data_IF_085041700862
#
_entry.id   IF_085041700862
#
_cell.length_a   1.000
_cell.length_b   1.000
_cell.length_c   1.000
_cell.angle_alpha   90.00
_cell.angle_beta   90.00
_cell.angle_gamma   90.00
#
_symmetry.space_group_name_H-M   'P 1'
#
loop_
_entity.id
_entity.type
_entity.pdbx_description
1 polymer ?
#
# COMPACT_ATOMS: atom_id res chain seq x y z
N UNK A 1 17.97 -31.23 38.25
CA UNK A 1 18.69 -29.90 39.03
C UNK A 1 17.78 -28.79 38.36
N UNK A 2 17.15 -28.22 39.24
CA UNK A 2 16.11 -27.46 38.68
C UNK A 2 16.82 -26.13 39.08
N UNK A 3 16.46 -24.84 38.45
CA UNK A 3 16.55 -23.56 38.75
C UNK A 3 15.95 -22.85 37.52
N UNK A 4 14.40 -22.33 37.77
CA UNK A 4 14.39 -21.31 38.20
C UNK A 4 14.11 -20.10 37.13
N UNK A 5 12.79 -20.18 36.77
CA UNK A 5 11.73 -18.90 36.74
C UNK A 5 11.72 -17.19 37.41
N UNK A 6 11.79 -16.97 36.52
CA UNK A 6 11.66 -14.99 37.46
C UNK A 6 10.39 -14.65 36.66
N UNK A 7 10.41 -13.72 37.94
CA UNK A 7 8.67 -13.51 38.18
C UNK A 7 8.78 -11.94 38.03
N UNK A 8 8.01 -11.13 37.15
CA UNK A 8 8.20 -9.88 37.04
C UNK A 8 7.32 -9.16 38.05
N UNK A 9 7.93 -8.51 39.15
CA UNK A 9 7.09 -7.56 39.99
C UNK A 9 6.66 -6.23 39.79
N UNK A 10 5.81 -5.92 39.93
CA UNK A 10 5.19 -4.60 39.83
C UNK A 10 5.78 -3.75 40.91
N UNK A 11 6.23 -2.39 40.17
CA UNK A 11 6.52 -0.86 41.35
C UNK A 11 5.95 0.51 40.57
N UNK A 12 4.82 0.79 41.76
CA UNK A 12 4.01 1.93 41.71
C UNK A 12 5.08 3.47 41.86
N UNK A 13 4.44 4.18 41.12
CA UNK A 13 4.78 5.39 41.07
C UNK A 13 4.22 6.55 40.23
N UNK A 14 2.90 6.86 40.89
CA UNK A 14 2.21 8.27 39.68
C UNK A 14 1.50 8.98 40.81
N UNK A 15 1.73 9.98 41.05
CA UNK A 15 1.15 11.17 42.25
C UNK A 15 -0.60 10.69 41.89
N UNK A 16 -0.93 11.25 43.50
CA UNK A 16 -2.13 11.26 43.69
C UNK A 16 -2.35 12.31 43.70
N UNK A 17 -3.00 13.29 42.49
CA UNK A 17 -4.17 14.85 42.91
C UNK A 17 -5.22 14.29 43.64
N UNK A 18 -5.85 14.75 44.73
CA UNK A 18 -7.08 14.38 45.04
C UNK A 18 -7.70 16.11 44.91
N UNK A 19 -8.78 15.50 44.25
CA UNK A 19 -9.64 16.21 43.52
C UNK A 19 -11.35 15.85 44.58
N UNK A 20 -11.86 17.01 45.47
CA UNK A 20 -12.58 16.77 45.92
C UNK A 20 -14.10 16.46 45.38
N UNK A 21 -14.67 15.85 45.62
CA UNK A 21 -16.51 15.26 45.39
C UNK A 21 -17.21 16.62 45.94
N UNK A 22 -17.95 17.33 45.24
CA UNK A 22 -18.86 18.27 46.22
C UNK A 22 -19.94 17.28 45.75
N UNK A 23 -21.11 16.29 46.13
CA UNK A 23 -22.27 15.35 46.31
C UNK A 23 -23.58 16.88 45.90
N UNK A 24 -24.12 17.06 44.91
CA UNK A 24 -25.07 17.53 44.22
C UNK A 24 -26.01 16.49 44.50
N UNK A 25 -27.09 16.14 45.55
CA UNK A 25 -28.66 15.31 45.20
C UNK A 25 -29.48 16.21 44.99
N UNK A 26 -30.18 16.12 43.70
CA UNK A 26 -31.75 16.16 43.58
C UNK A 26 -32.28 15.33 42.62
N UNK A 27 -33.71 15.14 42.10
CA UNK A 27 -34.52 14.93 41.33
C UNK A 27 -34.24 14.46 39.89
N UNK A 28 -34.36 13.00 39.61
CA UNK A 28 -35.61 12.33 39.49
C UNK A 28 -36.49 12.75 38.02
N UNK A 29 -35.99 12.23 36.90
CA UNK A 29 -36.88 11.84 35.86
C UNK A 29 -36.32 11.14 34.75
N UNK A 30 -37.18 10.01 34.73
CA UNK A 30 -36.66 8.86 33.84
C UNK A 30 -36.77 9.84 32.43
N UNK A 31 -35.48 9.36 31.37
CA UNK A 31 -35.66 9.42 30.39
C UNK A 31 -35.55 8.24 29.59
N UNK A 32 -35.91 7.98 28.68
CA UNK A 32 -35.81 6.40 27.81
C UNK A 32 -34.61 6.61 26.67
N UNK A 33 -33.94 5.23 26.70
CA UNK A 33 -33.18 5.32 26.53
C UNK A 33 -33.42 5.36 24.98
N UNK A 34 -33.28 6.73 24.03
CA UNK A 34 -33.20 6.54 22.04
C UNK A 34 -31.85 5.86 21.56
N UNK A 35 -31.89 5.29 20.75
CA UNK A 35 -30.60 5.12 20.34
C UNK A 35 -30.28 6.20 18.79
N UNK A 36 -29.19 6.94 19.26
CA UNK A 36 -28.78 7.99 18.10
C UNK A 36 -28.15 6.81 17.26
N UNK A 37 -28.86 6.75 16.16
CA UNK A 37 -28.43 6.11 14.73
C UNK A 37 -29.45 7.27 13.99
N UNK A 38 -28.28 7.79 12.79
CA UNK A 38 -28.57 8.65 11.76
C UNK A 38 -27.72 9.79 12.40
N UNK A 39 -26.30 10.46 11.96
CA UNK A 39 -26.32 10.99 9.99
C UNK A 39 -25.15 10.63 10.07
N UNK A 40 -25.33 9.57 8.88
CA UNK A 40 -24.31 9.92 7.55
C UNK A 40 -25.04 9.92 6.64
N UNK A 41 -24.91 10.21 5.50
CA UNK A 41 -25.89 9.62 4.04
C UNK A 41 -25.00 8.51 3.73
N UNK A 42 -25.56 7.82 4.04
CA UNK A 42 -24.98 6.34 2.72
C UNK A 42 -25.42 7.07 1.29
N UNK A 43 -24.47 7.03 0.48
CA UNK A 43 -24.81 7.52 -0.53
C UNK A 43 -24.66 6.34 -1.58
N UNK A 44 -25.47 5.28 -1.70
CA UNK A 44 -25.53 4.26 -2.07
C UNK A 44 -25.64 5.23 -3.87
N UNK A 45 -24.43 4.54 -4.62
CA UNK A 45 -24.13 4.52 -5.61
C UNK A 45 -25.30 3.66 -6.61
N UNK A 46 -25.91 3.63 -7.38
CA UNK A 46 -26.50 3.26 -8.31
C UNK A 46 -25.15 2.25 -9.14
N UNK A 47 -25.93 1.11 -9.53
CA UNK A 47 -24.37 0.10 -10.66
C UNK A 47 -24.92 0.87 -12.20
N UNK A 48 -24.07 2.12 -11.92
CA UNK A 48 -24.11 2.26 -13.60
C UNK A 48 -22.35 1.54 -13.97
N UNK A 49 -22.44 1.25 -15.31
CA UNK A 49 -21.51 0.35 -15.78
C UNK A 49 -20.31 1.55 -16.17
N UNK A 50 -19.54 1.79 -15.09
CA UNK A 50 -18.31 2.81 -15.20
C UNK A 50 -17.63 2.11 -16.48
N UNK A 51 -17.73 2.52 -17.73
CA UNK A 51 -16.71 2.02 -18.32
C UNK A 51 -15.46 3.19 -18.65
N UNK A 52 -14.44 2.56 -17.56
CA UNK A 52 -12.99 3.65 -17.70
C UNK A 52 -12.63 3.31 -19.07
N UNK A 53 -12.43 3.86 -19.75
CA UNK A 53 -11.57 4.14 -21.30
C UNK A 53 -10.64 3.33 -21.46
N UNK A 54 -9.60 2.74 -20.41
CA UNK A 54 -8.33 2.17 -20.78
C UNK A 54 -8.57 0.90 -19.86
N UNK A 55 -8.41 -0.48 -20.85
CA UNK A 55 -9.09 -1.63 -20.18
C UNK A 55 -7.61 -2.76 -21.55
N UNK A 56 -6.84 -2.83 -20.98
CA UNK A 56 -5.58 -4.05 -21.86
C UNK A 56 -6.71 -5.44 -21.68
N UNK A 57 -7.41 -5.24 -22.10
CA UNK A 57 -8.16 -6.68 -22.15
C UNK A 57 -7.55 -7.79 -23.35
N UNK A 58 -6.52 -8.60 -22.66
CA UNK A 58 -6.20 -9.63 -23.57
C UNK A 58 -6.90 -10.94 -23.09
N UNK A 59 -8.05 -11.36 -24.29
CA UNK A 59 -8.79 -12.38 -24.73
C UNK A 59 -8.41 -12.90 -25.38
N UNK A 60 -7.01 -14.01 -24.79
CA UNK A 60 -7.30 -15.61 -26.08
C UNK A 60 -7.10 -16.86 -25.44
N UNK A 61 -8.20 -17.59 -25.35
CA UNK A 61 -7.84 -19.18 -24.98
C UNK A 61 -8.17 -19.32 -23.74
N UNK A 62 -8.64 -20.83 -23.31
CA UNK A 62 -8.81 -21.09 -21.92
C UNK A 62 -7.91 -21.45 -20.59
N UNK A 63 -6.51 -20.73 -20.62
CA UNK A 63 -5.58 -20.92 -20.06
C UNK A 63 -4.90 -19.55 -20.01
N UNK A 64 -5.07 -18.45 -19.15
CA UNK A 64 -3.97 -17.64 -19.28
C UNK A 64 -4.31 -16.46 -18.01
N UNK A 65 -3.12 -15.78 -17.96
CA UNK A 65 -2.75 -14.16 -17.20
C UNK A 65 -4.35 -13.26 -17.49
N UNK A 66 -5.29 -12.98 -16.52
CA UNK A 66 -6.49 -12.35 -16.96
C UNK A 66 -6.05 -10.44 -16.42
N UNK A 67 -5.36 -10.59 -15.30
CA UNK A 67 -4.81 -9.26 -14.85
C UNK A 67 -3.78 -9.69 -13.98
N UNK A 68 -3.20 -8.16 -13.39
CA UNK A 68 -2.74 -8.50 -11.97
C UNK A 68 -3.13 -8.33 -10.93
N UNK A 69 -3.35 -9.55 -10.34
CA UNK A 69 -4.23 -9.60 -9.26
C UNK A 69 -3.99 -8.61 -8.21
N UNK A 70 -2.71 -8.61 -7.45
CA UNK A 70 -1.94 -7.78 -6.05
C UNK A 70 -0.35 -7.69 -6.97
N UNK A 71 0.16 -6.26 -6.31
CA UNK A 71 1.66 -6.55 -6.01
C UNK A 71 1.61 -7.05 -4.53
N UNK A 72 2.92 -7.61 -4.02
CA UNK A 72 3.48 -8.36 -2.92
C UNK A 72 4.44 -7.59 -2.33
N UNK A 73 4.66 -6.73 -1.30
CA UNK A 73 5.31 -5.89 -0.37
C UNK A 73 5.71 -6.83 1.09
N UNK A 74 6.56 -6.97 1.22
CA UNK A 74 6.99 -7.29 2.58
C UNK A 74 7.33 -6.53 3.55
N UNK A 75 7.22 -6.01 4.61
CA UNK A 75 7.45 -4.92 5.99
C UNK A 75 7.59 -5.47 6.89
N UNK A 76 8.21 -4.65 7.67
CA UNK A 76 8.71 -4.93 9.13
C UNK A 76 7.85 -4.66 10.08
N UNK A 77 6.81 -4.01 10.12
CA UNK A 77 5.62 -3.43 11.22
C UNK A 77 4.60 -3.26 10.16
N UNK A 78 3.48 -3.90 10.45
CA UNK A 78 2.11 -3.70 9.57
C UNK A 78 1.65 -2.38 10.27
N UNK A 79 1.62 -1.96 11.36
CA UNK A 79 0.58 -0.84 11.94
C UNK A 79 1.35 0.43 11.22
N UNK A 80 3.08 0.67 11.35
CA UNK A 80 3.70 1.39 10.58
C UNK A 80 3.37 1.82 8.82
N UNK A 81 3.25 0.34 8.75
CA UNK A 81 2.79 -0.07 7.02
C UNK A 81 1.59 0.48 6.80
N UNK A 82 0.50 0.59 7.68
CA UNK A 82 -0.80 0.67 7.37
C UNK A 82 -0.61 2.47 7.52
N UNK A 83 -0.02 2.76 8.34
CA UNK A 83 -0.37 4.57 8.62
C UNK A 83 0.43 5.37 6.85
N UNK A 84 0.82 4.30 6.16
CA UNK A 84 1.67 4.77 5.26
C UNK A 84 0.51 4.30 3.84
N UNK A 85 0.40 3.66 3.87
CA UNK A 85 -0.70 2.85 2.87
C UNK A 85 -2.31 3.31 2.99
N UNK A 86 -2.70 2.77 4.01
CA UNK A 86 -3.99 3.21 4.14
C UNK A 86 -4.45 4.85 4.72
N UNK A 87 -3.76 5.20 5.36
CA UNK A 87 -3.69 6.70 6.00
C UNK A 87 -2.86 7.83 5.35
N UNK A 88 -1.88 7.39 4.76
CA UNK A 88 -1.53 8.64 3.84
C UNK A 88 -1.77 8.33 2.03
N UNK A 89 -1.40 7.49 1.47
CA UNK A 89 -2.24 7.19 0.58
C UNK A 89 -3.89 6.90 0.45
N UNK A 90 -4.07 6.41 0.96
CA UNK A 90 -5.63 6.60 1.23
C UNK A 90 -6.41 5.19 0.63
N UNK A 91 -5.57 4.03 0.63
CA UNK A 91 -5.85 3.25 0.35
C UNK A 91 -6.83 2.23 0.98
N UNK A 92 -7.89 1.88 0.13
CA UNK A 92 -8.54 0.85 0.87
C UNK A 92 -8.39 -0.13 1.76
N UNK A 93 -9.05 -0.98 3.43
CA UNK A 93 -8.52 -2.13 3.56
C UNK A 93 -9.25 -2.70 3.24
N UNK A 94 -9.46 -4.11 2.80
CA UNK A 94 -10.05 -5.04 1.91
C UNK A 94 -10.01 -6.63 2.95
N UNK A 95 -8.64 -6.84 3.34
CA UNK A 95 -8.54 -8.24 4.02
C UNK A 95 -7.57 -7.58 4.81
N UNK A 96 -7.75 -8.38 6.33
CA UNK A 96 -6.68 -8.40 7.44
C UNK A 96 -6.42 -9.65 8.06
N UNK A 97 -5.31 -10.59 7.78
CA UNK A 97 -5.64 -12.10 8.58
C UNK A 97 -4.13 -12.20 9.12
N UNK A 98 -4.56 -12.90 10.32
CA UNK A 98 -3.13 -13.37 11.23
C UNK A 98 -2.89 -14.98 10.45
N UNK A 99 -1.63 -15.26 9.83
CA UNK A 99 -1.44 -16.44 9.44
C UNK A 99 -0.85 -17.05 10.36
N UNK A 100 -1.61 -18.46 10.30
CA UNK A 100 -0.87 -19.42 11.22
C UNK A 100 -0.12 -20.66 10.66
N UNK A 101 0.71 -21.23 11.01
CA UNK A 101 1.44 -22.46 10.57
C UNK A 101 0.43 -23.51 9.61
N UNK A 102 0.91 -23.47 8.47
CA UNK A 102 -0.07 -24.05 7.13
C UNK A 102 0.83 -24.43 6.23
N UNK A 103 1.05 -26.24 6.27
CA UNK A 103 1.94 -26.49 5.41
C UNK A 103 1.83 -26.67 3.77
N UNK A 104 0.55 -26.13 3.30
CA UNK A 104 0.01 -25.64 2.15
C UNK A 104 0.85 -24.17 2.01
N UNK A 105 0.76 -23.15 2.56
CA UNK A 105 1.65 -22.26 2.54
C UNK A 105 2.78 -22.21 2.36
N UNK A 106 3.50 -23.19 3.52
CA UNK A 106 4.92 -23.51 3.09
C UNK A 106 5.50 -24.10 1.53
N UNK A 107 4.43 -24.89 1.56
CA UNK A 107 4.88 -25.49 -0.38
C UNK A 107 4.35 -24.15 -1.03
N UNK A 108 3.50 -23.33 -1.18
CA UNK A 108 3.13 -21.85 -2.20
C UNK A 108 4.73 -20.73 -1.83
N UNK A 109 5.13 -20.82 -0.46
CA UNK A 109 5.88 -19.82 -0.28
C UNK A 109 7.62 -20.16 -0.34
N UNK A 110 7.53 -21.57 -0.34
CA UNK A 110 8.80 -22.08 -0.48
C UNK A 110 9.57 -22.39 0.72
N UNK A 111 9.43 -22.32 1.64
CA UNK A 111 9.54 -22.17 3.15
C UNK A 111 9.05 -23.21 4.28
N UNK A 112 9.57 -23.49 5.55
CA UNK A 112 9.48 -23.92 6.45
C UNK A 112 8.77 -22.95 7.78
N UNK A 113 7.39 -23.46 8.37
CA UNK A 113 6.63 -22.86 9.42
C UNK A 113 6.76 -21.12 9.36
N UNK A 114 6.13 -21.08 7.93
CA UNK A 114 5.44 -19.57 7.65
C UNK A 114 4.75 -19.01 8.27
N UNK A 115 4.79 -18.22 9.36
CA UNK A 115 3.46 -17.49 10.30
C UNK A 115 3.93 -15.84 9.83
N UNK A 116 2.66 -15.29 10.17
CA UNK A 116 2.85 -13.83 10.13
C UNK A 116 1.26 -12.94 10.16
N UNK A 117 1.51 -12.23 9.49
CA UNK A 117 0.18 -11.14 9.29
C UNK A 117 -0.03 -10.90 7.49
N UNK A 118 -0.79 -10.76 7.16
CA UNK A 118 -1.56 -10.37 5.50
C UNK A 118 -2.45 -9.30 5.90
N UNK A 119 -1.63 -8.65 5.08
CA UNK A 119 -3.13 -7.25 4.92
C UNK A 119 -3.20 -6.72 3.15
N UNK A 120 -4.81 -7.27 2.83
CA UNK A 120 -4.78 -6.39 1.30
C UNK A 120 -5.53 -5.17 1.41
N UNK A 121 -5.03 -4.10 0.65
CA UNK A 121 -5.74 -2.90 0.16
C UNK A 121 -6.06 -3.04 -1.24
N UNK A 122 -7.15 -2.15 -1.48
CA UNK A 122 -7.51 -2.08 -2.73
C UNK A 122 -6.25 -0.79 -3.21
N UNK A 123 -6.25 -0.78 -4.95
CA UNK A 123 -6.19 -0.14 -5.80
C UNK A 123 -6.16 -0.71 -6.94
N UNK A 124 -7.44 -0.06 -7.43
CA UNK A 124 -8.03 0.33 -8.21
C UNK A 124 -8.66 -1.08 -8.43
N UNK A 125 -8.43 -1.97 -9.56
CA UNK A 125 -8.95 -3.05 -10.22
C UNK A 125 -7.50 -4.64 -9.61
N UNK A 126 -6.77 -3.88 -9.05
CA UNK A 126 -5.68 -4.72 -8.22
C UNK A 126 -5.45 -4.42 -6.87
N UNK A 127 -4.83 -5.34 -5.75
CA UNK A 127 -4.53 -5.25 -4.85
C UNK A 127 -2.93 -4.69 -4.14
N UNK A 128 -2.41 -4.32 -3.34
CA UNK A 128 -1.65 -3.79 -3.23
C UNK A 128 -1.64 -5.34 -1.69
N UNK A 129 -0.79 -5.99 -1.25
CA UNK A 129 -0.74 -6.86 -0.55
C UNK A 129 0.37 -6.54 0.61
N UNK A 130 0.14 -6.43 1.67
CA UNK A 130 1.22 -6.16 2.65
C UNK A 130 1.62 -7.57 3.65
N UNK A 131 2.66 -7.73 3.34
CA UNK A 131 3.11 -9.26 3.89
C UNK A 131 4.37 -9.02 5.11
N UNK A 132 3.84 -9.42 6.36
CA UNK A 132 4.50 -9.42 7.61
C UNK A 132 5.24 -10.31 8.03
N UNK A 133 6.25 -11.30 7.76
CA UNK A 133 6.50 -12.07 8.48
C UNK A 133 7.02 -12.34 9.69
N UNK A 134 6.33 -12.75 10.22
CA UNK A 134 6.85 -13.46 11.96
C UNK A 134 7.70 -15.05 11.46
N UNK A 135 7.70 -15.61 11.16
CA UNK A 135 8.91 -16.73 10.55
C UNK A 135 8.59 -17.42 9.15
N UNK A 136 10.09 -17.10 8.53
CA UNK A 136 11.11 -16.79 8.63
C UNK A 136 11.14 -15.11 8.41
N UNK A 137 11.98 -14.45 9.48
CA UNK A 137 11.84 -12.68 9.15
C UNK A 137 12.09 -12.76 7.93
N UNK A 138 12.02 -11.39 6.94
CA UNK A 138 12.20 -10.72 5.78
C UNK A 138 13.64 -10.68 5.81
N UNK A 139 14.59 -10.37 4.94
CA UNK A 139 15.97 -9.49 4.86
C UNK A 139 15.79 -7.46 4.66
N UNK A 140 16.18 -6.61 4.95
CA UNK A 140 16.01 -5.41 4.30
C UNK A 140 16.67 -5.25 2.97
N UNK A 141 15.89 -4.35 2.42
CA UNK A 141 16.32 -3.77 1.16
C UNK A 141 17.76 -3.59 1.53
N UNK A 142 18.93 -3.52 0.27
CA UNK A 142 19.72 -2.91 0.36
C UNK A 142 19.82 -1.01 0.51
N UNK A 143 20.74 -0.58 1.63
CA UNK A 143 20.75 0.57 1.83
C UNK A 143 21.22 1.61 -0.08
N UNK A 144 21.58 0.95 -0.77
CA UNK A 144 22.06 1.95 -2.06
C UNK A 144 21.57 1.12 -3.27
N UNK A 145 20.19 0.67 -2.85
CA UNK A 145 19.14 0.15 -3.86
C UNK A 145 18.63 0.75 -4.95
N UNK A 146 19.04 0.73 -6.41
CA UNK A 146 18.53 1.66 -7.21
C UNK A 146 17.08 0.90 -8.64
N UNK A 147 16.67 1.73 -8.92
CA UNK A 147 15.60 1.15 -10.08
C UNK A 147 16.23 0.43 -10.94
N UNK A 148 17.85 0.90 -11.69
CA UNK A 148 18.72 -0.16 -12.03
C UNK A 148 18.78 -1.36 -11.89
N UNK A 149 18.66 -2.08 -10.76
CA UNK A 149 18.93 -3.23 -10.04
C UNK A 149 18.15 -4.27 -10.55
N UNK A 150 18.22 -5.35 -10.54
CA UNK A 150 17.19 -6.34 -11.26
C UNK A 150 16.37 -7.47 -9.72
N UNK A 151 14.57 -7.05 -10.55
CA UNK A 151 14.12 -7.78 -9.84
C UNK A 151 12.69 -6.39 -9.74
N UNK A 152 11.81 -6.77 -9.00
CA UNK A 152 10.84 -5.80 -8.98
C UNK A 152 11.01 -4.00 -8.22
N UNK A 153 11.32 -3.72 -8.92
CA UNK A 153 11.71 -2.27 -8.75
C UNK A 153 11.41 -1.27 -7.60
N UNK A 154 10.00 -1.10 -8.31
CA UNK A 154 8.75 0.05 -7.81
C UNK A 154 7.65 -0.96 -7.74
N UNK A 155 6.58 -0.01 -7.16
CA UNK A 155 5.21 -0.58 -7.59
C UNK A 155 4.93 0.94 -7.86
N UNK A 156 4.14 1.11 -9.00
CA UNK A 156 3.87 2.84 -9.59
C UNK A 156 2.22 3.02 -9.13
N UNK A 157 1.92 3.79 -8.52
CA UNK A 157 0.24 3.97 -8.41
C UNK A 157 0.06 5.26 -8.56
N UNK A 158 -1.44 4.98 -9.43
CA UNK A 158 -1.69 6.50 -10.33
C UNK A 158 -2.32 6.99 -9.35
N UNK A 159 -2.32 8.51 -9.21
CA UNK A 159 -2.69 9.87 -9.12
C UNK A 159 -3.81 10.57 -9.34
N UNK A 160 -4.50 11.16 -8.86
CA UNK A 160 -5.50 12.22 -10.00
C UNK A 160 -4.65 13.60 -9.83
N UNK A 161 -3.46 13.84 -8.87
CA UNK A 161 -2.64 15.26 -8.85
C UNK A 161 -1.60 14.85 -7.83
N UNK A 162 -0.49 14.41 -8.52
CA UNK A 162 0.89 14.38 -8.12
C UNK A 162 1.55 15.58 -7.39
N UNK A 163 1.24 16.52 -7.76
CA UNK A 163 2.01 17.37 -6.69
C UNK A 163 1.18 17.57 -5.12
N UNK A 164 -0.03 17.53 -5.10
CA UNK A 164 -1.02 17.08 -4.25
C UNK A 164 -0.57 15.92 -3.14
N UNK A 165 -0.34 14.74 -3.75
CA UNK A 165 -0.01 13.49 -3.33
C UNK A 165 1.43 13.60 -2.66
N UNK A 166 2.23 14.05 -3.06
CA UNK A 166 3.62 14.18 -3.03
C UNK A 166 4.08 15.13 -1.73
N UNK A 167 3.31 16.30 -1.90
CA UNK A 167 3.00 17.54 -0.97
C UNK A 167 2.64 16.43 0.57
N UNK A 168 1.46 15.91 0.21
CA UNK A 168 0.93 15.17 1.59
C UNK A 168 1.83 14.02 2.12
N UNK A 169 2.22 13.42 1.08
CA UNK A 169 3.30 12.00 1.66
C UNK A 169 4.65 12.76 2.17
N UNK A 170 4.82 14.04 2.07
CA UNK A 170 6.33 14.61 2.61
C UNK A 170 6.14 15.14 3.75
N UNK A 171 4.53 16.07 4.01
CA UNK A 171 3.97 16.90 5.05
C UNK A 171 3.65 15.60 6.35
N UNK A 172 3.37 14.08 6.09
CA UNK A 172 3.33 12.93 6.89
C UNK A 172 4.58 12.99 7.28
N UNK A 173 5.49 13.57 6.60
CA UNK A 173 7.23 12.54 7.44
C UNK A 173 8.06 11.50 6.46
N UNK A 174 7.61 11.19 5.00
CA UNK A 174 8.06 10.12 4.13
C UNK A 174 9.12 10.74 3.42
N UNK A 175 9.95 10.28 2.77
CA UNK A 175 10.88 10.86 1.95
C UNK A 175 10.62 10.70 0.81
N UNK A 176 10.61 11.57 -0.33
CA UNK A 176 10.71 11.84 -1.41
C UNK A 176 12.37 11.82 -2.31
N UNK A 177 12.35 11.35 -3.17
CA UNK A 177 13.61 11.22 -4.38
C UNK A 177 14.21 12.51 -4.55
N UNK A 178 12.48 13.15 -5.56
CA UNK A 178 12.41 14.34 -5.72
C UNK A 178 10.91 14.90 -5.73
N UNK A 179 10.99 16.34 -6.19
CA UNK A 179 9.78 16.78 -6.34
C UNK A 179 9.10 15.92 -7.89
N UNK A 180 7.96 16.11 -7.91
CA UNK A 180 7.38 15.59 -9.17
C UNK A 180 7.74 16.21 -10.58
N UNK A 181 8.04 15.60 -11.68
CA UNK A 181 8.67 15.73 -12.56
C UNK A 181 7.75 15.66 -14.04
N UNK A 182 7.25 16.46 -14.96
CA UNK A 182 6.61 16.47 -16.09
C UNK A 182 7.55 15.74 -16.72
N UNK A 183 6.96 14.66 -17.71
CA UNK A 183 7.96 13.98 -18.48
C UNK A 183 6.74 13.47 -19.98
N UNK A 184 6.34 14.34 -20.27
CA UNK A 184 5.28 14.82 -21.11
C UNK A 184 4.29 13.49 -21.17
N UNK A 185 4.76 12.71 -21.27
CA UNK A 185 4.03 11.34 -21.37
C UNK A 185 2.91 11.27 -19.53
N UNK A 186 3.79 11.41 -18.34
CA UNK A 186 3.38 10.87 -17.35
C UNK A 186 3.70 12.29 -16.15
N UNK A 187 3.38 12.85 -15.40
CA UNK A 187 4.01 13.50 -14.43
C UNK A 187 4.07 12.54 -13.27
N UNK A 188 4.93 12.94 -12.70
CA UNK A 188 6.07 11.46 -11.74
C UNK A 188 7.07 11.89 -10.46
N UNK A 189 6.82 11.22 -9.08
CA UNK A 189 7.78 11.09 -8.22
C UNK A 189 8.28 9.75 -7.71
N UNK A 190 9.29 9.48 -7.26
CA UNK A 190 9.31 8.40 -6.75
C UNK A 190 9.22 8.95 -5.20
N UNK A 191 8.80 8.16 -4.19
CA UNK A 191 8.75 8.32 -2.95
C UNK A 191 9.27 7.06 -2.24
N UNK A 192 9.41 6.83 -0.44
CA UNK A 192 9.88 5.84 0.13
C UNK A 192 8.83 5.44 0.90
N UNK A 193 8.72 3.90 0.72
CA UNK A 193 7.10 3.49 2.03
C UNK A 193 8.46 3.28 3.01
N UNK A 194 7.91 2.39 4.35
CA UNK A 194 8.03 2.21 5.60
C UNK A 194 9.55 1.48 5.41
N UNK A 195 9.49 0.60 4.54
CA UNK A 195 10.71 -0.05 4.37
C UNK A 195 11.69 0.17 3.26
N UNK A 196 11.82 1.35 3.11
CA UNK A 196 12.78 1.63 1.74
C UNK A 196 12.67 1.26 0.79
N UNK A 197 10.92 0.65 -0.25
CA UNK A 197 10.51 0.34 -0.75
C UNK A 197 10.60 1.48 -1.96
N UNK A 198 10.43 1.55 -3.21
CA UNK A 198 10.51 2.59 -4.29
C UNK A 198 8.75 2.57 -4.45
N UNK A 199 8.15 3.44 -4.07
CA UNK A 199 6.60 3.55 -4.42
C UNK A 199 6.70 4.90 -5.52
N UNK A 200 6.30 4.60 -6.88
CA UNK A 200 6.34 5.69 -7.96
C UNK A 200 4.85 6.49 -7.92
N UNK A 201 4.66 7.71 -7.44
CA UNK A 201 3.27 8.28 -7.94
C UNK A 201 3.25 8.76 -8.89
N UNK A 202 2.15 8.69 -9.56
CA UNK A 202 2.11 8.72 -11.09
C UNK A 202 0.80 9.39 -11.64
N UNK A 203 0.51 10.54 -12.01
CA UNK A 203 -0.47 11.22 -12.61
C UNK A 203 -0.46 11.23 -14.20
N UNK A 204 -0.88 10.22 -14.60
CA UNK A 204 -1.18 9.14 -16.05
C UNK A 204 -1.82 10.39 -16.88
N UNK A 205 -0.65 10.82 -18.14
CA UNK A 205 -1.50 11.75 -19.42
C UNK A 205 -1.58 11.15 -20.80
N UNK A 206 -1.13 9.77 -20.44
CA UNK A 206 -1.03 8.92 -21.45
C UNK A 206 -2.23 8.40 -22.12
N UNK A 207 -2.47 8.12 -23.65
CA UNK A 207 -3.10 7.13 -23.87
C UNK A 207 -2.79 6.24 -25.15
N UNK A 208 -3.08 5.57 -25.19
CA UNK A 208 -2.76 4.07 -26.19
C UNK A 208 -2.25 4.38 -27.54
N UNK A 209 -3.19 5.51 -28.08
CA UNK A 209 -2.24 6.15 -29.51
C UNK A 209 -0.91 6.75 -29.04
N UNK A 210 -1.32 7.52 -28.10
CA UNK A 210 0.32 8.51 -27.47
C UNK A 210 1.53 7.52 -27.82
N UNK A 211 1.03 6.74 -26.79
CA UNK A 211 2.09 5.53 -26.75
C UNK A 211 2.04 4.56 -27.72
N UNK A 212 1.72 4.30 -28.71
CA UNK A 212 1.94 3.46 -29.95
C UNK A 212 2.53 4.38 -31.02
N UNK A 213 2.27 6.13 -30.77
CA UNK A 213 3.10 6.91 -31.78
C UNK A 213 4.70 6.91 -31.33
N UNK A 214 4.87 6.90 -29.84
CA UNK A 214 5.75 7.22 -29.12
C UNK A 214 6.59 5.90 -29.55
N UNK A 215 6.38 4.69 -29.39
CA UNK A 215 7.34 3.52 -29.70
C UNK A 215 6.96 3.05 -30.92
N UNK A 216 6.76 3.60 -32.25
CA UNK A 216 6.68 3.70 -33.55
C UNK A 216 7.99 4.35 -34.15
N UNK A 217 7.90 5.85 -33.52
CA UNK A 217 9.58 6.51 -33.50
C UNK A 217 10.68 6.07 -33.16
N UNK A 218 10.47 5.26 -32.19
CA UNK A 218 11.38 4.89 -31.07
C UNK A 218 12.41 3.57 -31.76
N UNK A 219 11.19 2.94 -32.12
CA UNK A 219 11.93 1.65 -33.11
C UNK A 219 12.81 2.38 -34.71
N UNK A 220 12.16 3.01 -35.56
CA UNK A 220 12.45 3.44 -36.52
C UNK A 220 13.61 4.39 -36.39
N UNK A 221 13.74 4.90 -35.87
CA UNK A 221 14.98 5.16 -35.22
C UNK A 221 16.34 4.56 -35.34
N UNK A 222 15.94 3.26 -33.76
CA UNK A 222 16.88 2.55 -33.94
C UNK A 222 16.86 1.64 -35.55
N UNK A 223 16.43 1.04 -35.91
CA UNK A 223 16.49 0.65 -37.95
C UNK A 223 17.45 1.77 -37.89
N UNK A 224 17.42 2.59 -38.12
CA UNK A 224 18.12 3.84 -39.12
C UNK A 224 19.98 3.94 -38.71
N UNK A 225 19.45 3.84 -37.16
CA UNK A 225 20.68 4.00 -36.56
C UNK A 225 21.94 2.47 -36.36
N UNK A 226 20.76 1.48 -37.08
CA UNK A 226 21.74 -0.11 -37.03
C UNK A 226 22.24 0.29 -38.86
N UNK A 227 21.50 0.59 -39.80
CA UNK A 227 21.87 1.24 -41.07
C UNK A 227 23.18 1.99 -41.18
N UNK A 228 23.48 2.60 -40.68
CA UNK A 228 24.44 3.75 -40.63
C UNK A 228 25.77 3.38 -39.76
N UNK A 229 25.56 1.65 -39.01
CA UNK A 229 26.79 1.52 -38.58
C UNK A 229 27.44 0.07 -39.50
N UNK A 230 26.59 -0.44 -40.58
CA UNK A 230 27.01 -1.00 -41.61
C UNK A 230 27.19 -0.87 -42.72
N UNK A 231 27.81 0.94 -43.21
CA UNK A 231 28.01 1.31 -44.34
C UNK A 231 29.30 1.89 -43.85
#
# INVERSE_FOLDING_TARGET
MRCLRERWLRSPSCGMLRLRLRRCRSSGLDVACSPLSAIIPQRVVAPGEMKRPFGYYTHRGAMGVTRVNHTGISVTDMERSLGFYRDVLGLELVMDMDVDRHAGLDTVVGMTDTIGRVVMLAAGDSLVELWCYANPAGRPLPLDYKPADRGVTHVALEVDDVDAMHAHVVAAGFRAKSAPVDLGIHKTCYVHGPDDEIIELLEDRSNREMLARVTRRTIERRLAAEGKKGS
#
